data_IF_895090481309
#
_entry.id   IF_895090481309
#
_cell.length_a   1.000
_cell.length_b   1.000
_cell.length_c   1.000
_cell.angle_alpha   90.00
_cell.angle_beta   90.00
_cell.angle_gamma   90.00
#
_symmetry.space_group_name_H-M   'P 1'
#
loop_
_entity.id
_entity.type
_entity.pdbx_description
1 polymer ?
#
# COMPACT_ATOMS: atom_id res chain seq x y z
N UNK A 1 -28.45 -68.55 -50.29
CA UNK A 1 -27.67 -67.26 -49.45
C UNK A 1 -28.33 -65.92 -49.83
N UNK A 2 -29.08 -65.53 -48.86
CA UNK A 2 -30.15 -64.73 -49.40
C UNK A 2 -29.07 -63.24 -49.20
N UNK A 3 -28.80 -62.54 -50.21
CA UNK A 3 -28.10 -60.86 -50.20
C UNK A 3 -29.29 -59.78 -49.39
N UNK A 4 -28.31 -59.50 -48.44
CA UNK A 4 -29.05 -58.05 -47.60
C UNK A 4 -28.60 -56.87 -48.43
N UNK A 5 -29.12 -55.77 -49.32
CA UNK A 5 -28.96 -54.50 -49.28
C UNK A 5 -28.74 -53.92 -48.46
N UNK A 6 -28.23 -52.97 -47.96
CA UNK A 6 -27.41 -52.12 -46.70
C UNK A 6 -28.43 -50.94 -47.97
N UNK A 7 -29.40 -50.05 -47.51
CA UNK A 7 -30.04 -49.00 -47.81
C UNK A 7 -28.76 -47.77 -47.42
N UNK A 8 -28.12 -46.66 -48.39
CA UNK A 8 -27.36 -45.65 -47.67
C UNK A 8 -28.18 -44.23 -48.27
N UNK A 9 -28.92 -44.42 -46.47
CA UNK A 9 -29.88 -43.01 -46.79
C UNK A 9 -30.65 -42.10 -44.79
N UNK A 10 -30.05 -43.21 -43.98
CA UNK A 10 -30.88 -42.39 -42.58
C UNK A 10 -29.40 -41.83 -42.07
N UNK A 11 -28.05 -41.92 -42.18
CA UNK A 11 -27.29 -41.27 -41.20
C UNK A 11 -26.81 -39.53 -41.91
N UNK A 12 -27.17 -39.72 -42.85
CA UNK A 12 -27.23 -37.68 -43.36
C UNK A 12 -27.81 -36.89 -42.49
N UNK A 13 -29.21 -36.99 -41.89
CA UNK A 13 -30.15 -36.04 -41.01
C UNK A 13 -29.31 -36.17 -39.27
N UNK A 14 -28.50 -37.05 -39.11
CA UNK A 14 -28.46 -37.43 -37.73
C UNK A 14 -27.29 -36.46 -36.94
N UNK A 15 -25.98 -36.64 -38.09
CA UNK A 15 -24.91 -35.33 -38.18
C UNK A 15 -24.84 -34.25 -38.29
N UNK A 16 -26.41 -33.65 -38.67
CA UNK A 16 -26.61 -32.01 -38.80
C UNK A 16 -27.37 -31.69 -37.75
N UNK A 17 -27.98 -32.49 -37.15
CA UNK A 17 -29.24 -32.15 -36.09
C UNK A 17 -28.17 -31.81 -34.31
N UNK A 18 -27.35 -32.93 -34.54
CA UNK A 18 -26.46 -32.94 -33.18
C UNK A 18 -25.37 -31.76 -32.81
N UNK A 19 -24.83 -31.44 -33.98
CA UNK A 19 -23.98 -30.07 -32.89
C UNK A 19 -25.05 -29.32 -32.49
N UNK A 20 -26.48 -28.80 -33.44
CA UNK A 20 -27.30 -28.10 -32.92
C UNK A 20 -27.55 -27.70 -31.43
N UNK A 21 -27.93 -29.57 -31.08
CA UNK A 21 -28.54 -29.68 -30.08
C UNK A 21 -27.16 -29.59 -29.07
N UNK A 22 -26.23 -29.80 -28.94
CA UNK A 22 -24.62 -29.17 -27.97
C UNK A 22 -24.41 -28.01 -27.82
N UNK A 23 -24.77 -27.61 -29.19
CA UNK A 23 -24.14 -25.82 -29.18
C UNK A 23 -25.49 -25.30 -28.21
N UNK A 24 -27.04 -25.53 -28.46
CA UNK A 24 -28.33 -24.99 -27.72
C UNK A 24 -28.04 -25.08 -25.91
N UNK A 25 -27.93 -26.80 -25.60
CA UNK A 25 -27.55 -27.27 -24.33
C UNK A 25 -26.05 -26.24 -24.05
N UNK A 26 -25.60 -25.88 -24.55
CA UNK A 26 -23.74 -25.12 -24.32
C UNK A 26 -24.50 -23.46 -23.71
N UNK A 27 -25.12 -22.88 -24.81
CA UNK A 27 -25.56 -21.87 -24.55
C UNK A 27 -26.99 -21.54 -23.61
N UNK A 28 -27.57 -22.63 -22.86
CA UNK A 28 -28.37 -22.73 -22.47
C UNK A 28 -27.48 -22.94 -20.49
N UNK A 29 -26.47 -23.38 -20.57
CA UNK A 29 -25.75 -24.35 -19.77
C UNK A 29 -24.94 -22.59 -19.18
N UNK A 30 -24.82 -21.70 -20.31
CA UNK A 30 -23.60 -20.49 -19.83
C UNK A 30 -24.92 -19.20 -19.29
N UNK A 31 -25.96 -19.26 -19.43
CA UNK A 31 -26.81 -18.13 -19.11
C UNK A 31 -27.59 -19.03 -17.64
N UNK A 32 -27.92 -19.92 -17.67
CA UNK A 32 -27.66 -20.74 -16.07
C UNK A 32 -26.38 -20.06 -15.03
N UNK A 33 -25.27 -20.68 -15.70
CA UNK A 33 -23.77 -19.82 -14.94
C UNK A 33 -23.96 -18.25 -14.59
N UNK A 34 -24.61 -17.37 -15.67
CA UNK A 34 -25.02 -16.10 -15.66
C UNK A 34 -25.67 -15.52 -14.69
N UNK A 35 -26.93 -16.27 -14.73
CA UNK A 35 -27.65 -16.15 -13.44
C UNK A 35 -27.26 -16.12 -12.23
N UNK A 36 -26.91 -17.49 -12.23
CA UNK A 36 -26.17 -18.11 -10.97
C UNK A 36 -24.98 -16.92 -9.94
N UNK A 37 -24.29 -16.49 -11.21
CA UNK A 37 -23.41 -15.33 -10.70
C UNK A 37 -23.88 -13.96 -10.25
N UNK A 38 -24.85 -13.44 -11.18
CA UNK A 38 -25.71 -12.05 -10.76
C UNK A 38 -26.18 -12.45 -9.40
N UNK A 39 -26.81 -13.68 -8.90
CA UNK A 39 -27.45 -13.65 -7.63
C UNK A 39 -26.83 -13.77 -6.60
N UNK A 40 -25.30 -14.49 -6.68
CA UNK A 40 -24.28 -14.63 -5.53
C UNK A 40 -23.61 -13.14 -5.78
N UNK A 41 -23.66 -12.10 -6.82
CA UNK A 41 -23.37 -10.68 -6.47
C UNK A 41 -24.47 -9.84 -6.14
N UNK A 42 -25.64 -10.31 -6.04
CA UNK A 42 -26.98 -9.52 -5.94
C UNK A 42 -26.84 -9.22 -4.25
N UNK A 43 -26.98 -10.84 -3.43
CA UNK A 43 -27.05 -11.39 -2.07
C UNK A 43 -25.62 -10.83 -1.57
N UNK A 44 -24.38 -10.75 -2.14
CA UNK A 44 -23.22 -10.21 -1.70
C UNK A 44 -23.76 -8.25 -1.21
N UNK A 45 -24.03 -7.55 -2.39
CA UNK A 45 -24.14 -6.54 -2.39
C UNK A 45 -25.75 -6.14 -1.41
N UNK A 46 -26.21 -6.86 -1.29
CA UNK A 46 -27.18 -6.22 0.05
C UNK A 46 -27.80 -7.07 1.42
N UNK A 47 -25.99 -8.21 1.51
CA UNK A 47 -25.94 -8.15 2.55
C UNK A 47 -24.71 -6.73 3.11
N UNK A 48 -24.13 -6.45 2.54
CA UNK A 48 -22.82 -5.37 2.72
C UNK A 48 -23.48 -3.79 2.77
N UNK A 49 -24.78 -3.83 2.15
CA UNK A 49 -25.00 -2.09 1.99
C UNK A 49 -25.81 -1.78 3.29
N UNK A 50 -26.19 -2.26 3.99
CA UNK A 50 -26.75 -2.12 5.55
C UNK A 50 -25.84 -2.03 6.43
N UNK A 51 -24.29 -3.11 6.25
CA UNK A 51 -23.50 -2.85 7.22
C UNK A 51 -22.73 -1.60 7.32
N UNK A 52 -22.36 -1.14 5.91
CA UNK A 52 -21.92 0.08 5.26
C UNK A 52 -22.86 1.34 5.97
N UNK A 53 -24.07 1.18 5.29
CA UNK A 53 -24.75 2.23 5.72
C UNK A 53 -24.71 2.99 7.35
N UNK A 54 -24.69 1.52 8.07
CA UNK A 54 -25.11 1.73 10.19
C UNK A 54 -23.40 2.03 9.99
N UNK A 55 -22.33 1.58 9.64
CA UNK A 55 -21.45 1.97 10.32
C UNK A 55 -20.98 3.73 9.71
N UNK A 56 -21.54 4.49 8.62
CA UNK A 56 -21.85 5.80 8.12
C UNK A 56 -23.09 6.70 9.05
N UNK A 57 -23.85 5.81 9.69
CA UNK A 57 -24.91 6.89 10.78
C UNK A 57 -23.86 6.39 11.84
N UNK A 58 -23.43 5.73 12.24
CA UNK A 58 -22.06 5.77 13.53
C UNK A 58 -21.36 6.87 13.56
N UNK A 59 -21.02 7.19 13.10
CA UNK A 59 -19.42 7.96 12.40
C UNK A 59 -20.15 9.26 11.96
N UNK A 60 -21.06 9.48 11.52
CA UNK A 60 -21.49 11.25 11.26
C UNK A 60 -22.15 12.01 12.73
N UNK A 61 -22.29 11.35 13.73
CA UNK A 61 -22.49 12.55 15.26
C UNK A 61 -21.16 12.83 16.29
N UNK A 62 -20.35 12.01 15.50
CA UNK A 62 -18.56 12.67 16.46
C UNK A 62 -17.75 13.80 15.81
N UNK A 63 -18.43 13.99 14.39
CA UNK A 63 -17.97 15.08 13.76
C UNK A 63 -18.30 16.53 13.36
N UNK A 64 -19.87 16.86 13.75
CA UNK A 64 -20.65 17.78 13.49
C UNK A 64 -20.75 18.61 14.86
N UNK A 65 -20.62 17.95 15.98
CA UNK A 65 -20.44 19.15 16.91
C UNK A 65 -19.38 20.42 16.48
N UNK A 66 -17.75 19.87 15.88
CA UNK A 66 -16.94 20.86 16.72
C UNK A 66 -17.15 22.05 15.56
N UNK A 67 -17.94 22.38 14.11
CA UNK A 67 -18.00 23.37 13.84
C UNK A 67 -19.24 24.26 14.11
N UNK A 68 -20.09 24.34 15.21
CA UNK A 68 -20.55 25.34 15.53
C UNK A 68 -19.85 26.17 16.92
N UNK A 69 -19.06 25.69 17.68
CA UNK A 69 -18.05 26.32 18.61
C UNK A 69 -16.70 27.10 18.12
N UNK A 70 -16.68 27.23 16.71
CA UNK A 70 -15.86 28.14 15.77
C UNK A 70 -16.03 29.25 15.41
N UNK A 71 -17.34 29.30 15.25
CA UNK A 71 -17.75 30.91 14.65
C UNK A 71 -18.32 31.96 15.78
N UNK A 72 -18.24 31.81 17.06
CA UNK A 72 -18.42 32.71 18.12
C UNK A 72 -17.37 33.00 18.77
N UNK A 73 -15.90 32.69 18.21
CA UNK A 73 -14.81 32.80 18.67
C UNK A 73 -14.54 34.29 17.92
N UNK A 74 -14.57 34.32 16.64
CA UNK A 74 -14.22 35.13 15.39
C UNK A 74 -15.01 36.48 15.13
N UNK A 75 -16.18 36.81 16.42
CA UNK A 75 -16.88 37.69 16.19
C UNK A 75 -16.59 38.97 17.32
N UNK A 76 -15.72 38.93 18.02
CA UNK A 76 -14.97 38.88 19.36
C UNK A 76 -13.97 40.09 19.53
N UNK A 77 -13.03 39.77 18.12
CA UNK A 77 -11.82 40.56 17.96
C UNK A 77 -11.59 41.81 16.36
N UNK A 78 -13.02 42.38 16.46
CA UNK A 78 -12.77 43.56 15.93
C UNK A 78 -14.08 44.80 16.55
N UNK A 79 -13.64 45.24 17.75
CA UNK A 79 -14.17 46.65 17.99
C UNK A 79 -13.53 47.10 19.44
N UNK A 80 -12.22 47.61 19.25
CA UNK A 80 -11.38 48.06 20.38
C UNK A 80 -10.54 49.08 20.02
N UNK A 81 -11.18 50.21 19.98
CA UNK A 81 -10.76 51.82 19.70
C UNK A 81 -11.65 52.50 19.52
N UNK A 82 -11.97 53.40 20.47
CA UNK A 82 -12.51 54.92 20.19
C UNK A 82 -13.50 54.89 22.22
N UNK A 83 -12.97 55.86 22.61
CA UNK A 83 -13.50 56.31 23.92
C UNK A 83 -14.00 57.43 23.28
N UNK A 84 -15.52 57.96 23.72
CA UNK A 84 -15.70 59.24 24.70
C UNK A 84 -17.64 59.01 24.54
N UNK A 85 -17.77 59.15 26.17
CA UNK A 85 -18.86 60.11 26.86
C UNK A 85 -20.18 60.55 26.12
N UNK A 86 -21.33 60.00 26.34
CA UNK A 86 -22.58 60.56 26.57
C UNK A 86 -23.92 59.79 27.45
N UNK A 87 -23.94 60.42 28.23
CA UNK A 87 -25.39 60.30 28.87
C UNK A 87 -26.57 60.25 28.26
N UNK A 88 -27.43 59.69 28.30
CA UNK A 88 -29.08 59.93 28.57
C UNK A 88 -29.47 58.28 28.10
N UNK A 89 -30.49 57.83 29.15
CA UNK A 89 -31.45 57.83 29.96
C UNK A 89 -32.71 56.88 29.28
N UNK A 90 -32.92 55.91 29.74
CA UNK A 90 -34.18 54.81 30.18
C UNK A 90 -35.34 55.29 29.42
N UNK A 91 -36.35 54.76 28.69
CA UNK A 91 -37.34 54.84 29.26
C UNK A 91 -37.75 53.03 29.28
N UNK A 92 -38.24 52.96 30.38
CA UNK A 92 -39.05 51.19 30.73
C UNK A 92 -40.67 50.75 29.96
N UNK A 93 -40.79 49.46 30.00
CA UNK A 93 -42.23 48.87 30.16
C UNK A 93 -42.41 48.95 28.57
N UNK A 94 -43.24 48.04 28.07
CA UNK A 94 -43.97 46.42 28.55
C UNK A 94 -44.10 45.78 27.41
N UNK A 95 -44.24 44.54 27.68
CA UNK A 95 -45.02 43.27 27.44
C UNK A 95 -44.74 42.20 27.76
N UNK A 96 -45.33 42.09 29.03
CA UNK A 96 -45.35 40.43 29.41
C UNK A 96 -46.45 39.46 28.90
N UNK A 97 -47.03 38.43 28.08
CA UNK A 97 -47.56 37.63 28.66
C UNK A 97 -47.75 36.64 27.55
N UNK A 98 -47.34 35.01 28.77
CA UNK A 98 -47.92 34.17 28.90
C UNK A 98 -47.99 32.88 27.95
N UNK A 99 -47.36 31.92 28.38
CA UNK A 99 -48.28 30.78 28.22
C UNK A 99 -47.20 29.77 29.16
N UNK A 100 -47.44 29.61 29.99
CA UNK A 100 -47.23 28.22 30.94
C UNK A 100 -48.45 27.21 31.02
N UNK A 101 -48.18 25.93 31.00
CA UNK A 101 -48.73 25.08 30.80
C UNK A 101 -47.74 23.95 30.39
N UNK A 102 -47.46 22.24 31.04
CA UNK A 102 -47.99 21.95 32.48
C UNK A 102 -47.51 20.51 32.42
N UNK A 103 -46.85 20.09 33.59
CA UNK A 103 -46.20 18.88 33.60
C UNK A 103 -47.17 17.92 34.38
N UNK A 104 -47.37 17.34 33.99
CA UNK A 104 -47.58 15.47 34.45
C UNK A 104 -47.12 14.70 33.32
N UNK A 105 -46.49 13.21 33.62
CA UNK A 105 -47.01 12.35 34.73
C UNK A 105 -47.28 11.23 33.99
N UNK A 106 -46.35 10.37 34.05
CA UNK A 106 -46.92 9.15 33.61
C UNK A 106 -45.84 8.33 33.63
N UNK A 107 -45.62 7.24 34.76
CA UNK A 107 -44.53 6.13 34.73
C UNK A 107 -45.98 5.23 34.24
N UNK A 108 -45.19 4.42 33.08
CA UNK A 108 -46.04 2.48 33.33
C UNK A 108 -44.90 1.93 33.20
N UNK A 109 -44.32 1.33 34.38
CA UNK A 109 -43.64 -0.54 34.30
C UNK A 109 -44.23 -0.97 32.91
N UNK A 110 -43.77 -2.52 32.64
CA UNK A 110 -42.86 -3.17 32.97
C UNK A 110 -42.89 -3.93 31.90
N UNK A 111 -41.42 -4.77 31.66
CA UNK A 111 -41.62 -6.23 30.98
C UNK A 111 -39.93 -6.34 30.54
N UNK A 112 -39.49 -6.97 31.66
CA UNK A 112 -38.18 -7.34 31.44
C UNK A 112 -37.80 -8.62 30.19
N UNK A 113 -37.22 -8.33 29.17
CA UNK A 113 -36.91 -10.01 28.30
C UNK A 113 -35.39 -9.81 28.09
N UNK A 114 -34.58 -10.31 29.33
CA UNK A 114 -33.08 -10.76 28.90
C UNK A 114 -33.24 -11.81 28.18
N UNK A 115 -33.10 -11.95 26.60
CA UNK A 115 -32.76 -12.94 25.91
C UNK A 115 -31.31 -13.29 26.13
N UNK A 116 -30.27 -13.91 26.85
CA UNK A 116 -28.98 -14.19 26.82
C UNK A 116 -28.82 -15.07 25.02
N UNK A 117 -28.11 -14.70 24.21
CA UNK A 117 -27.71 -15.68 22.78
C UNK A 117 -26.45 -16.01 23.29
N UNK A 118 -26.25 -17.04 23.72
CA UNK A 118 -25.11 -19.01 23.43
C UNK A 118 -24.70 -18.86 22.25
N UNK A 119 -23.71 -18.89 22.32
CA UNK A 119 -23.04 -19.46 21.28
C UNK A 119 -22.92 -20.49 20.94
N UNK A 120 -23.54 -21.65 20.00
CA UNK A 120 -23.73 -23.21 19.58
C UNK A 120 -22.09 -23.84 19.32
N UNK A 121 -21.42 -24.14 20.24
CA UNK A 121 -20.24 -25.41 20.23
C UNK A 121 -20.95 -26.68 20.26
N UNK A 122 -20.67 -27.35 18.95
CA UNK A 122 -21.08 -28.43 18.66
C UNK A 122 -19.99 -29.70 19.32
N UNK A 123 -20.74 -30.53 19.95
CA UNK A 123 -19.91 -31.90 20.34
C UNK A 123 -20.32 -33.12 19.80
N UNK A 124 -20.28 -34.26 19.39
CA UNK A 124 -20.37 -35.85 19.58
C UNK A 124 -19.15 -36.45 18.74
N UNK A 125 -18.86 -37.55 18.84
CA UNK A 125 -18.81 -38.77 20.09
C UNK A 125 -17.88 -39.90 19.58
N UNK A 126 -17.20 -40.15 20.36
CA UNK A 126 -17.25 -41.71 21.22
C UNK A 126 -15.83 -41.89 21.93
N UNK A 127 -16.12 -42.47 23.05
CA UNK A 127 -16.29 -43.53 24.17
C UNK A 127 -14.87 -44.51 24.07
N UNK A 128 -14.10 -44.97 24.95
CA UNK A 128 -14.82 -45.21 26.15
C UNK A 128 -13.76 -45.32 26.94
N UNK A 129 -14.16 -45.33 28.59
CA UNK A 129 -13.00 -45.92 29.84
C UNK A 129 -12.26 -44.93 30.92
N UNK A 130 -12.79 -45.01 32.11
CA UNK A 130 -12.07 -44.59 33.23
C UNK A 130 -11.79 -46.13 33.63
N UNK A 131 -11.42 -45.54 34.99
CA UNK A 131 -11.26 -44.81 36.26
C UNK A 131 -10.01 -45.05 36.99
N UNK A 132 -9.33 -44.14 37.54
CA UNK A 132 -9.02 -44.28 39.07
C UNK A 132 -7.54 -44.44 39.60
N UNK A 133 -7.15 -43.75 40.77
CA UNK A 133 -7.60 -43.23 41.75
C UNK A 133 -6.21 -42.52 42.45
N UNK A 134 -6.18 -41.64 43.57
CA UNK A 134 -5.57 -41.46 44.20
C UNK A 134 -4.14 -40.60 43.96
N UNK A 135 -3.36 -39.87 44.82
CA UNK A 135 -3.91 -39.08 46.34
C UNK A 135 -2.34 -38.66 46.31
N UNK A 136 -2.21 -37.15 46.87
CA UNK A 136 -1.12 -36.33 47.47
C UNK A 136 0.29 -37.15 47.88
N UNK A 137 1.32 -36.66 47.16
CA UNK A 137 2.09 -36.12 49.12
C UNK A 137 3.53 -34.95 48.05
N UNK A 138 3.22 -33.81 49.05
CA UNK A 138 4.37 -33.31 49.08
C UNK A 138 5.32 -34.25 50.49
N UNK A 139 6.57 -33.48 50.70
CA UNK A 139 7.59 -33.69 51.54
C UNK A 139 8.63 -33.44 50.42
N UNK A 140 9.92 -32.34 50.62
CA UNK A 140 10.71 -32.03 52.06
C UNK A 140 12.02 -32.60 51.59
N UNK A 141 13.13 -32.19 50.83
CA UNK A 141 14.21 -31.72 51.81
C UNK A 141 15.12 -32.81 52.06
N UNK A 142 16.66 -32.48 51.11
CA UNK A 142 17.54 -33.02 52.30
C UNK A 142 18.60 -32.44 51.07
N UNK A 143 19.43 -32.20 51.81
CA UNK A 143 20.98 -31.37 52.13
C UNK A 143 22.44 -32.51 52.24
N UNK A 144 22.95 -32.63 51.17
CA UNK A 144 24.60 -33.08 51.18
C UNK A 144 25.42 -32.14 50.28
N UNK A 145 26.10 -31.48 50.58
CA UNK A 145 27.56 -31.59 50.11
C UNK A 145 28.69 -32.47 50.19
N UNK A 146 29.12 -32.60 49.10
CA UNK A 146 30.48 -33.76 49.02
C UNK A 146 31.49 -32.92 48.06
N UNK A 147 32.47 -32.34 48.53
CA UNK A 147 33.74 -32.29 47.92
C UNK A 147 34.38 -33.27 47.81
N UNK A 148 34.85 -33.41 46.35
CA UNK A 148 36.35 -33.89 45.78
C UNK A 148 36.91 -33.54 44.64
N UNK A 149 38.06 -33.11 44.50
CA UNK A 149 39.16 -33.67 43.04
C UNK A 149 38.55 -33.34 42.05
N UNK A 150 39.76 -32.35 41.44
CA UNK A 150 39.99 -31.95 40.14
C UNK A 150 40.39 -33.51 39.45
N UNK A 151 40.20 -33.21 37.83
CA UNK A 151 40.95 -34.03 36.83
C UNK A 151 40.96 -33.28 35.43
N UNK A 152 42.03 -32.80 35.16
CA UNK A 152 42.30 -32.52 33.45
C UNK A 152 42.42 -33.62 33.01
N UNK A 153 41.27 -33.44 31.93
CA UNK A 153 41.82 -34.07 31.10
C UNK A 153 41.67 -33.47 29.26
N UNK A 154 42.28 -33.04 28.48
CA UNK A 154 42.96 -33.48 27.32
C UNK A 154 41.49 -32.80 26.51
N UNK A 155 41.63 -31.44 25.68
CA UNK A 155 40.43 -31.32 25.09
C UNK A 155 40.53 -32.54 23.67
N UNK A 156 39.99 -33.64 23.89
CA UNK A 156 39.29 -34.39 22.94
C UNK A 156 38.16 -34.26 22.40
N UNK A 157 38.22 -34.29 21.07
CA UNK A 157 37.02 -33.52 20.02
C UNK A 157 35.80 -35.04 20.65
N UNK A 158 34.92 -33.62 20.74
CA UNK A 158 33.46 -34.41 21.77
C UNK A 158 32.99 -35.62 20.45
N UNK A 159 32.63 -36.65 20.72
CA UNK A 159 32.11 -37.71 19.90
C UNK A 159 30.29 -37.06 19.97
N UNK A 160 30.16 -37.07 18.40
CA UNK A 160 28.40 -36.91 18.39
C UNK A 160 27.49 -37.73 19.47
N UNK A 161 28.21 -39.09 19.96
CA UNK A 161 27.34 -39.94 21.16
C UNK A 161 27.17 -39.17 22.08
N UNK A 162 28.48 -38.82 22.62
CA UNK A 162 28.50 -38.40 23.84
C UNK A 162 27.34 -36.68 24.33
N UNK A 163 27.39 -35.82 22.91
CA UNK A 163 26.33 -35.07 22.72
C UNK A 163 24.67 -35.03 23.16
N UNK A 164 24.54 -36.39 22.06
CA UNK A 164 23.12 -36.96 22.61
C UNK A 164 22.76 -38.04 23.55
N UNK A 165 23.59 -38.07 24.48
CA UNK A 165 23.44 -37.97 26.26
C UNK A 165 23.05 -37.22 26.61
N UNK A 166 23.45 -35.78 26.64
CA UNK A 166 23.30 -34.39 27.37
C UNK A 166 21.98 -33.87 27.34
N UNK A 167 21.30 -33.31 28.16
CA UNK A 167 20.31 -32.89 28.65
C UNK A 167 20.18 -31.51 27.76
N UNK A 168 18.88 -30.88 27.60
CA UNK A 168 18.80 -29.92 26.62
C UNK A 168 19.30 -28.58 27.14
N UNK A 169 19.23 -28.74 28.54
CA UNK A 169 19.66 -27.26 28.90
C UNK A 169 21.16 -27.21 29.14
N UNK A 170 22.18 -28.24 29.09
CA UNK A 170 23.85 -28.64 29.02
C UNK A 170 24.16 -28.13 27.56
N UNK A 171 23.31 -28.79 26.34
CA UNK A 171 23.52 -28.36 25.25
C UNK A 171 23.29 -26.79 25.08
N UNK A 172 22.45 -26.51 25.92
CA UNK A 172 22.12 -24.88 25.16
C UNK A 172 23.35 -23.97 25.63
N UNK A 173 23.25 -24.67 27.05
CA UNK A 173 24.98 -23.55 28.47
C UNK A 173 26.03 -24.11 27.20
N UNK A 174 26.36 -25.47 26.30
CA UNK A 174 27.48 -25.30 25.34
C UNK A 174 27.87 -24.59 24.16
N UNK A 175 26.31 -24.31 23.82
CA UNK A 175 25.93 -23.54 22.87
C UNK A 175 26.21 -21.79 23.32
N UNK A 176 25.53 -21.59 24.48
CA UNK A 176 25.97 -20.52 25.05
C UNK A 176 27.30 -19.58 25.67
N UNK A 177 28.18 -20.91 25.37
CA UNK A 177 29.51 -20.75 26.03
C UNK A 177 30.21 -20.25 24.69
N UNK A 178 30.33 -20.92 23.56
CA UNK A 178 30.17 -20.93 22.11
C UNK A 178 29.53 -19.58 21.32
N UNK A 179 28.51 -18.86 22.11
CA UNK A 179 28.32 -17.83 21.32
C UNK A 179 27.21 -18.01 20.26
N UNK A 180 27.03 -19.49 19.96
CA UNK A 180 25.49 -20.00 18.79
C UNK A 180 24.24 -19.65 19.40
N UNK A 181 23.58 -19.94 18.78
CA UNK A 181 21.65 -19.39 18.94
C UNK A 181 21.57 -20.77 19.77
N UNK A 182 20.45 -20.97 21.13
CA UNK A 182 20.18 -21.88 21.97
C UNK A 182 18.84 -22.00 21.36
N UNK A 183 18.24 -21.54 20.66
CA UNK A 183 17.45 -21.79 20.00
C UNK A 183 16.98 -23.45 19.16
N UNK A 184 15.80 -24.04 19.26
CA UNK A 184 15.63 -25.17 18.14
C UNK A 184 15.27 -26.76 18.88
N UNK A 185 15.26 -27.59 18.80
CA UNK A 185 15.16 -29.13 18.80
C UNK A 185 16.46 -29.82 19.62
N UNK A 186 17.15 -30.57 20.23
CA UNK A 186 17.90 -31.39 20.47
C UNK A 186 18.96 -31.36 19.60
N UNK A 187 18.55 -32.36 18.44
CA UNK A 187 18.59 -32.44 17.52
C UNK A 187 20.10 -31.08 16.36
N UNK A 188 18.75 -30.45 16.23
CA UNK A 188 19.36 -29.01 15.77
C UNK A 188 20.78 -28.33 16.88
N UNK A 189 20.37 -28.44 18.06
CA UNK A 189 21.52 -28.24 19.13
C UNK A 189 22.92 -28.92 18.81
N UNK A 190 22.89 -30.26 18.98
CA UNK A 190 23.67 -31.18 18.66
C UNK A 190 24.73 -30.85 17.01
N UNK A 191 23.84 -30.63 16.14
CA UNK A 191 24.04 -30.57 14.44
C UNK A 191 24.87 -28.89 15.16
N UNK A 192 24.76 -27.79 15.61
CA UNK A 192 25.40 -27.11 16.00
C UNK A 192 26.61 -26.74 16.46
N UNK A 193 26.48 -27.38 17.71
CA UNK A 193 27.90 -28.17 18.11
C UNK A 193 28.98 -28.65 17.06
N UNK A 194 28.68 -29.87 16.35
CA UNK A 194 29.20 -30.61 15.47
C UNK A 194 30.03 -29.38 14.25
N UNK A 195 29.34 -28.94 13.97
CA UNK A 195 29.53 -27.92 12.87
C UNK A 195 30.13 -26.57 13.07
N UNK A 196 30.36 -26.13 14.41
CA UNK A 196 31.00 -24.85 15.23
C UNK A 196 32.29 -25.39 14.53
N UNK A 197 32.89 -24.55 13.84
CA UNK A 197 34.35 -24.56 13.47
C UNK A 197 35.74 -24.14 14.97
N UNK A 198 35.95 -24.90 15.15
CA UNK A 198 37.22 -24.48 16.11
C UNK A 198 37.80 -22.94 15.99
N UNK A 199 37.46 -22.18 16.86
CA UNK A 199 38.36 -20.65 16.72
C UNK A 199 39.27 -21.03 16.91
N UNK A 200 40.58 -21.16 16.10
CA UNK A 200 41.67 -20.66 16.14
C UNK A 200 41.69 -19.09 16.54
N UNK A 201 42.12 -19.24 17.41
CA UNK A 201 42.19 -17.46 18.03
C UNK A 201 43.55 -17.18 17.25
N UNK A 202 43.13 -16.35 16.37
CA UNK A 202 43.78 -15.92 15.19
C UNK A 202 43.87 -13.85 16.11
N UNK A 203 45.13 -14.05 16.42
CA UNK A 203 45.40 -12.56 17.02
C UNK A 203 45.14 -11.35 16.64
N UNK A 204 44.24 -10.30 16.17
CA UNK A 204 43.90 -9.11 16.38
C UNK A 204 43.39 -8.54 17.19
N UNK A 205 43.82 -8.04 18.23
CA UNK A 205 43.78 -7.42 19.34
C UNK A 205 44.25 -6.70 20.42
N UNK A 206 44.96 -5.29 18.95
CA UNK A 206 45.38 -4.46 19.17
C UNK A 206 44.79 -3.17 19.15
N UNK A 207 43.66 -2.95 18.40
CA UNK A 207 42.73 -1.74 17.63
C UNK A 207 41.58 -1.86 18.50
N UNK A 208 40.97 -3.06 18.95
CA UNK A 208 39.41 -2.82 19.70
C UNK A 208 39.96 -2.08 21.30
N UNK A 209 40.99 -2.53 21.91
CA UNK A 209 41.15 -2.16 23.17
C UNK A 209 40.87 -0.69 23.25
N UNK A 210 41.56 0.58 22.10
CA UNK A 210 41.35 1.73 22.51
C UNK A 210 39.96 2.36 21.64
N UNK A 211 39.06 1.54 21.14
CA UNK A 211 37.96 1.72 21.10
C UNK A 211 37.09 1.37 22.19
N UNK A 212 37.23 0.36 23.08
CA UNK A 212 36.65 0.11 24.12
C UNK A 212 36.25 1.13 24.83
N UNK A 213 37.79 1.60 25.87
CA UNK A 213 38.20 2.95 26.76
C UNK A 213 37.50 4.08 26.19
N UNK A 214 37.17 4.26 24.79
CA UNK A 214 37.11 6.14 24.06
C UNK A 214 35.28 5.56 24.68
N UNK A 215 35.07 4.39 24.11
CA UNK A 215 33.40 4.27 24.84
C UNK A 215 32.83 4.42 25.70
N UNK A 216 33.39 3.68 26.98
CA UNK A 216 33.23 3.63 28.41
C UNK A 216 33.52 5.44 28.72
N UNK A 217 34.67 6.07 27.87
CA UNK A 217 34.13 7.47 28.62
C UNK A 217 33.86 8.27 27.80
N UNK A 218 32.97 7.81 26.61
CA UNK A 218 31.50 8.90 26.16
C UNK A 218 30.50 8.26 26.64
N UNK A 219 30.40 7.01 27.63
CA UNK A 219 29.34 6.56 28.29
C UNK A 219 28.75 7.33 29.23
N UNK A 220 30.21 8.17 29.92
CA UNK A 220 30.29 8.59 31.05
C UNK A 220 29.57 10.85 30.61
N UNK A 221 30.33 11.25 29.50
CA UNK A 221 29.54 12.12 29.22
C UNK A 221 28.20 12.35 29.34
N UNK A 222 27.65 13.36 28.86
CA UNK A 222 25.96 13.63 28.78
C UNK A 222 25.05 13.91 27.60
N UNK A 223 24.20 13.48 27.48
CA UNK A 223 23.76 13.87 25.91
C UNK A 223 23.93 15.43 25.55
N UNK A 224 24.46 16.52 26.34
CA UNK A 224 24.51 17.72 25.84
C UNK A 224 25.77 17.86 25.60
N UNK A 225 27.01 17.24 26.00
CA UNK A 225 28.07 17.10 25.70
C UNK A 225 28.52 16.03 24.42
N UNK A 226 27.77 14.93 24.43
CA UNK A 226 27.67 14.22 23.25
C UNK A 226 27.25 14.81 21.93
N UNK A 227 25.72 15.99 21.93
CA UNK A 227 25.62 16.15 20.62
C UNK A 227 26.73 18.02 20.44
N UNK A 228 27.54 18.43 21.26
CA UNK A 228 28.35 19.33 21.29
C UNK A 228 29.85 18.43 20.84
N UNK A 229 30.07 17.95 21.27
CA UNK A 229 30.93 17.33 20.18
C UNK A 229 30.93 16.78 18.83
N UNK A 230 29.62 16.24 18.43
CA UNK A 230 29.19 15.68 17.16
C UNK A 230 28.89 16.90 16.54
N UNK A 231 28.19 18.26 17.18
CA UNK A 231 27.99 19.45 16.22
C UNK A 231 29.94 20.05 15.84
N UNK A 232 30.90 20.01 16.58
CA UNK A 232 32.15 20.58 16.01
C UNK A 232 32.55 19.51 14.94
N UNK A 233 32.53 17.90 15.03
CA UNK A 233 32.90 17.40 14.10
C UNK A 233 31.32 17.65 12.92
N UNK A 234 30.45 18.36 12.67
CA UNK A 234 29.75 18.43 11.14
C UNK A 234 28.93 17.21 11.48
N UNK A 235 28.47 16.43 12.48
CA UNK A 235 27.92 14.89 12.40
C UNK A 235 26.22 15.58 13.12
N UNK A 236 25.09 14.32 12.44
CA UNK A 236 24.06 14.50 13.12
C UNK A 236 23.95 14.28 14.78
N UNK A 237 23.43 15.35 15.45
CA UNK A 237 22.87 15.24 16.90
C UNK A 237 21.42 14.17 16.98
N UNK A 238 20.94 13.93 16.30
CA UNK A 238 20.02 13.12 16.53
C UNK A 238 19.62 11.63 17.29
N UNK A 239 18.80 11.28 18.15
CA UNK A 239 19.01 10.08 18.43
C UNK A 239 19.27 9.38 19.84
N UNK A 240 19.08 8.27 20.29
CA UNK A 240 18.84 8.46 22.06
C UNK A 240 21.03 8.21 22.57
N UNK A 241 21.44 8.55 23.03
CA UNK A 241 22.86 8.98 24.12
C UNK A 241 23.99 7.69 23.16
N UNK A 242 23.20 6.47 23.13
CA UNK A 242 24.14 5.00 22.18
C UNK A 242 24.44 5.28 20.61
N UNK A 243 23.31 5.97 20.12
CA UNK A 243 23.55 6.24 18.79
C UNK A 243 24.54 7.50 18.60
N UNK A 244 24.67 8.30 19.50
CA UNK A 244 25.37 9.62 19.54
C UNK A 244 26.97 8.89 19.69
N UNK A 245 26.96 7.51 20.64
CA UNK A 245 28.22 6.96 20.93
C UNK A 245 28.86 6.62 19.91
N UNK A 246 27.78 5.51 18.82
CA UNK A 246 28.12 4.67 18.01
C UNK A 246 28.61 5.78 16.66
N UNK A 247 28.07 6.65 16.37
CA UNK A 247 28.52 7.99 15.74
C UNK A 247 29.43 8.51 15.98
N UNK A 248 30.56 9.08 17.11
CA UNK A 248 31.42 9.53 17.24
C UNK A 248 32.40 8.39 17.43
N UNK A 249 31.91 6.94 17.68
CA UNK A 249 32.83 5.90 17.15
C UNK A 249 33.20 5.56 15.63
N UNK A 250 32.23 6.07 14.71
CA UNK A 250 32.58 5.66 13.33
C UNK A 250 31.53 4.23 13.09
N UNK A 251 31.05 4.20 14.36
CA UNK A 251 30.19 2.95 13.95
C UNK A 251 28.30 2.41 14.07
N UNK A 252 28.19 3.77 13.71
CA UNK A 252 27.03 4.33 13.25
C UNK A 252 26.40 3.15 12.01
N UNK A 253 26.10 1.38 12.85
CA UNK A 253 25.09 1.28 11.24
C UNK A 253 23.93 2.26 10.45
N UNK A 254 24.96 2.25 9.58
CA UNK A 254 23.49 3.19 8.56
C UNK A 254 22.27 2.23 8.65
N UNK A 255 21.18 2.77 9.14
CA UNK A 255 19.95 1.96 9.24
C UNK A 255 19.86 1.70 7.58
N UNK A 256 19.78 0.28 7.08
CA UNK A 256 19.31 -0.58 6.09
C UNK A 256 18.46 0.41 5.33
N UNK A 257 18.37 0.13 4.14
CA UNK A 257 17.58 0.88 3.46
C UNK A 257 16.59 0.58 3.56
N UNK A 258 15.43 0.97 3.58
CA UNK A 258 14.27 0.01 3.55
C UNK A 258 13.54 0.03 2.05
N UNK A 259 14.01 -1.79 1.61
CA UNK A 259 13.50 -1.90 0.47
C UNK A 259 12.31 -1.81 0.14
N UNK A 260 11.52 -1.21 -1.32
CA UNK A 260 10.77 -0.91 -1.07
C UNK A 260 9.64 -1.93 -1.98
N UNK A 261 8.71 -2.26 -2.00
CA UNK A 261 8.05 -3.62 -2.43
C UNK A 261 8.08 -3.36 -4.10
N UNK A 262 8.48 -4.31 -5.12
CA UNK A 262 9.02 -4.55 -6.30
C UNK A 262 7.66 -3.50 -7.36
N UNK A 263 6.70 -3.48 -6.60
CA UNK A 263 5.42 -3.22 -7.70
C UNK A 263 5.61 -2.02 -7.53
N UNK A 264 5.55 -1.13 -6.15
CA UNK A 264 5.72 0.65 -5.86
C UNK A 264 7.42 0.64 -6.56
N UNK A 265 8.11 0.48 -6.69
CA UNK A 265 9.63 0.87 -6.30
C UNK A 265 9.91 1.56 -7.70
N UNK A 266 11.08 2.11 -7.57
CA UNK A 266 11.22 3.28 -9.04
C UNK A 266 11.92 2.28 -10.24
N UNK A 267 12.78 1.42 -9.61
CA UNK A 267 13.52 0.50 -10.36
C UNK A 267 12.55 -0.59 -11.18
N UNK A 268 11.03 -0.93 -10.72
CA UNK A 268 10.22 -1.17 -11.84
C UNK A 268 9.16 -0.38 -13.20
N UNK A 269 9.49 0.99 -12.35
CA UNK A 269 9.14 2.12 -13.19
C UNK A 269 9.79 2.54 -14.54
N UNK A 270 11.07 2.70 -14.17
CA UNK A 270 12.30 2.69 -14.59
C UNK A 270 11.97 1.97 -15.64
N UNK A 271 12.39 0.09 -15.56
CA UNK A 271 12.67 -1.22 -16.22
C UNK A 271 11.20 -0.81 -16.98
N UNK A 272 9.86 -0.69 -16.59
CA UNK A 272 8.31 -0.18 -17.71
C UNK A 272 8.53 0.60 -18.51
N UNK A 273 9.51 1.74 -18.32
CA UNK A 273 9.78 2.94 -18.90
C UNK A 273 10.52 2.37 -20.53
N UNK A 274 11.98 1.66 -19.85
CA UNK A 274 12.56 1.22 -21.26
C UNK A 274 11.87 -0.01 -21.80
N UNK A 275 11.27 -0.98 -21.02
CA UNK A 275 10.58 -2.08 -21.89
C UNK A 275 9.97 -1.32 -22.95
N UNK A 276 8.45 -0.42 -22.57
CA UNK A 276 8.01 0.51 -23.15
C UNK A 276 8.11 1.15 -24.42
N UNK A 277 9.79 1.36 -24.43
CA UNK A 277 10.43 1.84 -25.17
C UNK A 277 10.85 1.05 -26.70
N UNK A 278 10.68 1.15 -28.19
CA UNK A 278 10.69 0.28 -28.81
C UNK A 278 12.36 0.94 -29.53
N UNK A 279 12.85 2.02 -29.23
CA UNK A 279 14.09 2.28 -29.61
C UNK A 279 14.93 1.93 -28.66
N UNK A 280 14.93 2.11 -27.28
CA UNK A 280 15.38 1.19 -25.82
C UNK A 280 16.42 0.36 -26.40
N UNK A 281 17.87 0.31 -26.06
CA UNK A 281 18.32 -0.87 -26.36
C UNK A 281 18.05 -2.17 -25.38
N UNK A 282 17.24 -2.26 -24.44
CA UNK A 282 17.09 -3.16 -23.54
C UNK A 282 16.57 -4.59 -23.92
N UNK A 283 16.02 -4.58 -25.81
CA UNK A 283 14.99 -5.37 -26.06
C UNK A 283 15.86 -6.61 -26.49
N UNK A 284 17.32 -6.07 -26.75
CA UNK A 284 18.35 -7.52 -26.73
C UNK A 284 19.53 -7.96 -25.23
N UNK A 285 18.73 -7.01 -24.39
CA UNK A 285 19.71 -7.45 -23.40
C UNK A 285 19.70 -8.60 -22.05
N UNK A 286 20.27 -9.09 -21.40
CA UNK A 286 20.10 -10.18 -20.74
C UNK A 286 20.00 -9.79 -19.39
N UNK A 287 18.91 -10.37 -18.66
CA UNK A 287 18.42 -9.93 -17.25
C UNK A 287 20.15 -9.70 -16.16
N UNK A 288 20.59 -10.24 -16.35
CA UNK A 288 21.85 -9.99 -15.82
C UNK A 288 22.71 -8.74 -15.71
N UNK A 289 22.89 -8.48 -17.34
CA UNK A 289 23.34 -7.20 -17.91
C UNK A 289 22.07 -5.81 -17.29
N UNK A 290 21.40 -6.07 -17.40
CA UNK A 290 20.36 -4.91 -17.15
C UNK A 290 20.38 -5.00 -15.45
N UNK A 291 20.59 -6.22 -14.59
CA UNK A 291 20.67 -5.73 -13.20
C UNK A 291 22.23 -5.20 -12.70
N UNK A 292 23.05 -5.29 -13.49
CA UNK A 292 24.39 -4.94 -13.20
C UNK A 292 24.71 -3.26 -13.46
N UNK A 293 23.82 -2.93 -14.47
CA UNK A 293 23.53 -1.52 -15.24
C UNK A 293 23.30 -0.49 -14.36
N UNK A 294 22.21 -0.36 -12.95
CA UNK A 294 21.86 0.24 -12.38
C UNK A 294 21.84 0.07 -11.03
N UNK A 295 21.86 0.40 -9.70
CA UNK A 295 22.10 0.25 -8.17
C UNK A 295 20.52 0.20 -7.73
N UNK A 296 19.90 0.47 -8.64
CA UNK A 296 18.09 0.14 -7.99
C UNK A 296 17.79 -0.68 -8.50
N UNK A 297 18.25 -1.83 -9.44
CA UNK A 297 18.07 -2.92 -9.78
C UNK A 297 18.78 -3.80 -8.47
N UNK A 298 19.50 -3.47 -7.77
CA UNK A 298 20.54 -4.24 -6.89
C UNK A 298 20.10 -4.27 -5.27
N UNK A 299 18.84 -3.35 -5.32
CA UNK A 299 18.05 -3.79 -4.22
C UNK A 299 17.14 -4.24 -4.02
N UNK A 300 17.14 -5.60 -4.81
CA UNK A 300 16.36 -7.09 -4.80
C UNK A 300 17.52 -7.72 -5.25
N UNK A 301 17.49 -8.98 -4.79
CA UNK A 301 18.26 -10.55 -5.34
C UNK A 301 17.93 -10.77 -6.32
N UNK A 302 19.26 -11.19 -7.28
CA UNK A 302 18.99 -11.33 -8.36
C UNK A 302 18.06 -12.30 -8.76
N UNK A 303 18.20 -13.60 -8.32
CA UNK A 303 16.86 -14.37 -8.63
C UNK A 303 15.53 -13.55 -8.71
N UNK A 304 14.96 -13.03 -7.93
CA UNK A 304 13.40 -12.51 -8.00
C UNK A 304 13.36 -11.40 -8.89
N UNK A 305 14.94 -10.54 -9.09
CA UNK A 305 14.70 -9.51 -10.63
C UNK A 305 14.45 -10.12 -11.66
N UNK A 306 15.37 -10.98 -12.09
CA UNK A 306 14.77 -12.04 -12.81
C UNK A 306 14.00 -12.18 -13.60
N UNK A 307 12.95 -13.03 -12.11
CA UNK A 307 11.60 -13.39 -12.71
C UNK A 307 10.79 -11.76 -12.97
N UNK A 308 11.06 -11.25 -12.37
CA UNK A 308 10.28 -9.58 -12.32
C UNK A 308 10.97 -9.26 -14.00
N UNK A 309 12.18 -9.27 -14.22
CA UNK A 309 12.31 -8.48 -15.99
C UNK A 309 11.77 -10.17 -16.65
N UNK A 310 11.66 -11.14 -16.95
CA UNK A 310 11.21 -11.83 -17.68
C UNK A 310 9.35 -11.41 -17.70
N UNK A 311 9.04 -11.68 -16.73
CA UNK A 311 7.71 -11.39 -16.60
C UNK A 311 7.66 -9.89 -17.01
N UNK A 312 7.92 -9.05 -16.88
CA UNK A 312 8.15 -8.06 -17.31
C UNK A 312 8.11 -7.48 -18.96
N UNK A 313 8.60 -8.48 -19.71
CA UNK A 313 9.56 -8.48 -21.00
C UNK A 313 7.53 -9.22 -21.65
N UNK A 314 7.56 -10.37 -21.32
CA UNK A 314 6.43 -11.10 -21.73
C UNK A 314 4.93 -10.27 -21.64
N UNK A 315 5.03 -9.46 -20.37
CA UNK A 315 3.59 -8.29 -20.10
C UNK A 315 3.28 -7.64 -21.14
N UNK A 316 4.29 -6.84 -20.88
CA UNK A 316 4.49 -6.07 -22.11
C UNK A 316 4.19 -6.05 -23.73
N UNK A 317 4.91 -7.41 -23.87
CA UNK A 317 4.86 -7.58 -25.26
C UNK A 317 3.50 -8.50 -25.70
N UNK A 318 2.36 -8.90 -24.48
CA UNK A 318 1.02 -9.46 -24.44
C UNK A 318 0.31 -7.92 -24.83
N UNK A 319 0.74 -7.01 -24.29
CA UNK A 319 -0.31 -5.47 -23.80
C UNK A 319 -0.12 -4.69 -25.08
N UNK A 320 0.97 -4.78 -25.93
CA UNK A 320 1.06 -4.21 -27.05
C UNK A 320 0.45 -4.49 -28.18
N UNK A 321 0.26 -6.53 -28.23
CA UNK A 321 -0.68 -6.88 -29.07
C UNK A 321 -2.07 -6.53 -28.94
N UNK A 322 -2.07 -6.63 -27.90
CA UNK A 322 -3.84 -6.25 -26.97
C UNK A 322 -4.07 -4.84 -27.51
N UNK A 323 -3.14 -4.13 -27.45
CA UNK A 323 -3.37 -2.30 -27.49
C UNK A 323 -3.78 -1.55 -29.44
N UNK A 324 -2.99 -3.10 -29.90
CA UNK A 324 -2.51 -2.71 -31.50
C UNK A 324 -3.97 -3.40 -32.01
N UNK A 325 -4.42 -4.79 -31.44
CA UNK A 325 -6.04 -4.82 -31.68
C UNK A 325 -7.27 -4.25 -30.94
N UNK A 326 -6.63 -3.17 -29.74
CA UNK A 326 -7.92 -2.23 -29.32
C UNK A 326 -8.13 -1.04 -30.14
N UNK A 327 -6.45 -0.35 -30.52
CA UNK A 327 -6.47 0.69 -31.59
C UNK A 327 -6.95 0.37 -33.21
N UNK A 328 -7.32 -0.66 -33.25
CA UNK A 328 -7.76 -1.17 -34.45
C UNK A 328 -9.16 -1.28 -34.56
N UNK A 329 -10.20 -2.10 -33.60
CA UNK A 329 -11.06 -1.94 -33.54
C UNK A 329 -11.50 -0.19 -33.13
N UNK A 330 -11.19 0.10 -32.55
CA UNK A 330 -11.56 1.50 -32.44
C UNK A 330 -11.72 2.50 -33.31
N UNK A 331 -10.44 2.56 -34.10
CA UNK A 331 -10.72 3.15 -35.82
C UNK A 331 -11.48 2.84 -36.16
N UNK A 332 -11.77 1.07 -36.62
CA UNK A 332 -12.96 1.18 -37.32
C UNK A 332 -14.02 1.53 -36.92
N UNK A 333 -14.33 1.52 -35.59
CA UNK A 333 -15.56 1.91 -34.74
C UNK A 333 -15.45 3.05 -35.04
N UNK A 334 -15.03 4.04 -34.81
CA UNK A 334 -14.73 5.53 -35.39
C UNK A 334 -14.82 5.88 -36.21
N UNK A 335 -14.89 5.20 -37.62
CA UNK A 335 -14.97 5.63 -38.52
C UNK A 335 -16.72 5.15 -39.04
N UNK A 336 -16.96 3.88 -38.19
CA UNK A 336 -18.17 3.05 -38.76
C UNK A 336 -19.49 4.58 -38.27
N UNK A 337 -18.67 5.00 -37.13
CA UNK A 337 -19.91 6.12 -36.13
C UNK A 337 -19.03 7.34 -35.84
N UNK A 338 -18.90 8.15 -37.18
CA UNK A 338 -18.24 9.25 -36.92
C UNK A 338 -18.82 10.15 -35.86
N UNK A 339 -18.47 11.32 -34.92
CA UNK A 339 -19.00 11.70 -34.08
C UNK A 339 -19.82 13.01 -35.00
N UNK A 340 -21.22 12.84 -34.56
CA UNK A 340 -22.01 14.33 -34.98
C UNK A 340 -21.28 15.38 -34.58
N UNK A 341 -21.75 16.49 -35.52
CA UNK A 341 -21.23 17.96 -35.21
C UNK A 341 -21.69 18.19 -33.99
N UNK A 342 -22.89 18.11 -34.04
CA UNK A 342 -23.88 18.73 -32.70
C UNK A 342 -24.67 17.37 -31.73
N UNK A 343 -24.72 17.95 -30.57
CA UNK A 343 -25.61 16.99 -29.52
C UNK A 343 -26.73 16.90 -30.24
N UNK A 344 -27.62 16.02 -29.79
CA UNK A 344 -29.22 15.48 -29.90
C UNK A 344 -29.66 16.38 -29.93
N UNK A 345 -29.62 17.77 -28.82
CA UNK A 345 -29.71 18.60 -28.10
C UNK A 345 -29.60 19.64 -28.91
N UNK A 346 -29.20 20.07 -30.07
CA UNK A 346 -29.05 21.21 -31.14
C UNK A 346 -27.96 21.71 -31.19
N UNK A 347 -26.88 21.68 -30.19
CA UNK A 347 -25.70 22.43 -29.54
C UNK A 347 -24.57 21.52 -29.96
N UNK A 348 -23.31 22.34 -30.49
CA UNK A 348 -22.34 21.88 -30.03
C UNK A 348 -21.38 21.18 -29.02
N UNK A 349 -20.80 20.06 -29.34
CA UNK A 349 -19.80 19.63 -28.15
C UNK A 349 -19.00 20.43 -27.51
N UNK A 350 -19.07 20.75 -25.92
CA UNK A 350 -18.24 21.64 -25.50
C UNK A 350 -16.87 21.48 -25.80
N UNK A 351 -16.01 20.07 -25.39
CA UNK A 351 -14.71 19.93 -25.72
C UNK A 351 -14.59 20.30 -26.91
N UNK A 352 -15.08 20.45 -28.22
CA UNK A 352 -14.67 20.61 -29.62
C UNK A 352 -14.94 22.17 -29.85
N UNK A 353 -15.33 22.80 -28.77
CA UNK A 353 -16.19 23.66 -29.26
C UNK A 353 -15.53 25.06 -28.70
N UNK A 354 -15.31 26.38 -29.80
CA UNK A 354 -14.93 28.07 -29.46
C UNK A 354 -14.89 27.62 -28.29
N UNK A 355 -15.75 27.96 -27.32
CA UNK A 355 -16.26 28.51 -26.33
C UNK A 355 -15.82 27.83 -24.81
N UNK A 356 -15.38 26.58 -25.31
CA UNK A 356 -14.69 26.23 -24.01
C UNK A 356 -13.33 26.95 -23.68
N UNK A 357 -12.25 27.37 -24.42
CA UNK A 357 -11.46 27.76 -24.30
C UNK A 357 -11.00 28.76 -23.74
N UNK A 358 -12.33 29.69 -24.28
CA UNK A 358 -12.68 31.15 -24.42
C UNK A 358 -13.36 31.25 -22.93
N UNK A 359 -13.79 30.67 -22.30
CA UNK A 359 -14.42 30.07 -21.06
C UNK A 359 -13.20 30.18 -19.92
N UNK A 360 -12.10 28.97 -20.55
CA UNK A 360 -11.05 28.78 -19.16
C UNK A 360 -10.70 30.21 -19.46
N UNK A 361 -10.14 30.91 -20.48
CA UNK A 361 -9.57 32.43 -20.28
C UNK A 361 -10.41 33.64 -19.52
N UNK A 362 -11.72 33.45 -19.39
CA UNK A 362 -12.68 34.01 -18.69
C UNK A 362 -12.63 33.80 -17.15
N UNK A 363 -12.83 32.94 -16.78
CA UNK A 363 -13.50 32.38 -15.55
C UNK A 363 -11.50 32.61 -14.96
N UNK A 364 -10.31 32.15 -15.75
CA UNK A 364 -9.02 33.05 -15.17
C UNK A 364 -8.85 34.28 -15.06
N UNK A 365 -9.55 34.80 -15.56
CA UNK A 365 -9.75 36.55 -15.73
C UNK A 365 -10.11 36.62 -14.52
N UNK A 366 -11.27 36.23 -14.07
CA UNK A 366 -11.99 36.94 -12.81
C UNK A 366 -13.30 37.14 -13.31
N UNK A 367 -13.45 36.99 -14.74
CA UNK A 367 -15.25 37.82 -15.16
C UNK A 367 -15.87 37.29 -14.71
N UNK A 368 -16.70 35.66 -14.56
CA UNK A 368 -17.14 34.71 -14.37
C UNK A 368 -17.69 34.85 -12.45
N UNK A 369 -16.87 35.59 -11.82
CA UNK A 369 -17.10 36.63 -10.16
C UNK A 369 -17.95 37.55 -10.62
N UNK A 370 -17.93 38.55 -11.25
CA UNK A 370 -18.02 40.08 -11.69
C UNK A 370 -19.50 39.63 -12.27
N UNK A 371 -19.47 38.62 -13.63
CA UNK A 371 -20.90 38.85 -13.95
C UNK A 371 -21.86 37.32 -13.42
N UNK A 372 -22.84 37.94 -13.51
CA UNK A 372 -23.71 36.57 -13.43
C UNK A 372 -23.55 35.42 -14.89
N UNK A 373 -23.86 34.45 -15.05
CA UNK A 373 -23.97 33.43 -15.94
C UNK A 373 -24.77 33.85 -17.03
N UNK A 374 -26.05 34.58 -17.11
CA UNK A 374 -26.76 35.10 -17.79
C UNK A 374 -25.87 36.29 -18.48
N UNK A 375 -25.09 37.32 -17.90
CA UNK A 375 -24.70 38.34 -18.40
C UNK A 375 -23.73 38.00 -18.93
N UNK A 376 -22.67 36.96 -18.26
CA UNK A 376 -21.41 36.32 -18.97
C UNK A 376 -21.69 35.61 -20.36
N UNK A 377 -22.90 35.36 -20.32
CA UNK A 377 -23.06 33.99 -21.82
C UNK A 377 -23.07 35.07 -23.37
N UNK A 378 -24.47 36.19 -22.21
CA UNK A 378 -24.46 37.49 -23.06
C UNK A 378 -23.26 38.13 -23.70
N UNK A 379 -21.90 38.34 -23.15
CA UNK A 379 -21.22 39.00 -23.88
C UNK A 379 -20.50 38.14 -24.84
N UNK A 380 -20.47 37.20 -25.16
CA UNK A 380 -19.98 36.40 -26.28
C UNK A 380 -20.72 35.70 -27.28
N UNK A 381 -21.52 35.64 -28.63
CA UNK A 381 -22.10 34.98 -29.63
C UNK A 381 -21.32 33.34 -29.36
N UNK A 382 -20.42 33.05 -28.97
CA UNK A 382 -20.11 31.30 -28.90
C UNK A 382 -20.77 31.18 -27.62
N UNK A 383 -21.26 31.64 -26.36
CA UNK A 383 -21.47 30.94 -25.20
C UNK A 383 -22.97 30.78 -25.66
N UNK A 384 -23.70 31.84 -26.83
CA UNK A 384 -24.70 32.31 -26.77
C UNK A 384 -25.44 30.80 -27.27
N UNK A 385 -24.99 30.07 -28.60
CA UNK A 385 -25.05 28.95 -28.96
C UNK A 385 -25.38 27.66 -27.50
N UNK A 386 -25.26 27.79 -26.45
CA UNK A 386 -25.66 26.92 -25.40
C UNK A 386 -26.72 27.38 -24.89
N UNK A 387 -27.52 26.21 -24.18
CA UNK A 387 -28.44 26.87 -23.64
C UNK A 387 -27.81 27.57 -22.08
N UNK A 388 -28.41 28.03 -20.98
CA UNK A 388 -28.11 28.99 -20.27
C UNK A 388 -28.02 28.15 -19.26
N UNK A 389 -28.80 26.97 -18.80
CA UNK A 389 -28.38 25.98 -17.39
C UNK A 389 -27.03 24.97 -18.10
N UNK A 390 -26.97 24.76 -18.91
CA UNK A 390 -25.78 24.07 -19.84
C UNK A 390 -24.71 25.03 -19.60
N UNK A 391 -24.62 25.99 -20.46
CA UNK A 391 -23.50 27.11 -19.77
C UNK A 391 -22.88 27.10 -18.79
N UNK A 392 -23.90 27.40 -17.65
CA UNK A 392 -23.61 27.76 -16.06
C UNK A 392 -22.76 26.39 -15.27
N UNK A 393 -23.67 25.32 -15.65
CA UNK A 393 -22.82 24.42 -15.20
C UNK A 393 -21.16 24.31 -16.01
N UNK A 394 -20.54 24.67 -17.29
CA UNK A 394 -19.87 24.43 -18.09
C UNK A 394 -18.96 25.75 -16.59
N UNK A 395 -19.64 27.07 -16.61
CA UNK A 395 -18.67 27.96 -15.57
C UNK A 395 -18.53 27.06 -14.39
N UNK A 396 -19.25 26.41 -13.57
CA UNK A 396 -19.30 26.21 -12.63
C UNK A 396 -17.79 25.00 -12.39
N UNK A 397 -17.90 23.77 -13.80
CA UNK A 397 -16.93 23.16 -14.08
C UNK A 397 -15.67 23.76 -13.76
N UNK A 398 -15.76 24.53 -14.57
CA UNK A 398 -14.64 25.74 -14.66
C UNK A 398 -13.84 26.33 -13.34
N UNK A 399 -14.70 26.80 -12.75
CA UNK A 399 -14.24 27.42 -11.63
C UNK A 399 -13.54 26.46 -10.45
N UNK A 400 -14.00 25.09 -10.40
CA UNK A 400 -13.87 24.19 -9.51
C UNK A 400 -12.38 23.77 -9.96
N UNK A 401 -12.16 23.67 -10.96
CA UNK A 401 -11.20 23.12 -12.25
C UNK A 401 -9.79 23.89 -11.84
N UNK A 402 -10.21 25.25 -11.52
CA UNK A 402 -9.12 26.47 -11.52
C UNK A 402 -8.65 26.39 -9.65
N UNK A 403 -9.92 26.62 -9.17
CA UNK A 403 -9.96 26.42 -7.80
C UNK A 403 -9.30 25.06 -7.14
N UNK A 404 -8.71 23.77 -7.80
CA UNK A 404 -8.75 22.69 -7.68
C UNK A 404 -6.83 22.58 -8.47
N UNK A 405 -6.64 23.65 -9.09
CA UNK A 405 -5.42 23.39 -9.69
C UNK A 405 -4.71 24.70 -8.40
N UNK A 406 -5.41 25.53 -8.07
CA UNK A 406 -4.94 26.34 -6.80
C UNK A 406 -4.52 25.30 -5.63
N UNK A 407 -5.11 24.28 -5.29
CA UNK A 407 -4.95 23.66 -4.13
C UNK A 407 -3.37 23.21 -3.57
N UNK A 408 -2.89 23.51 -2.28
CA UNK A 408 -1.50 23.11 -2.09
C UNK A 408 -1.22 22.05 -1.98
N UNK A 409 -2.52 20.77 -1.35
CA UNK A 409 -2.15 19.25 -1.59
C UNK A 409 -1.75 18.76 -3.38
N UNK A 410 -2.83 19.66 -4.58
CA UNK A 410 -2.73 18.97 -5.70
C UNK A 410 -1.11 19.86 -6.56
N UNK A 411 -1.15 20.81 -6.02
CA UNK A 411 0.30 21.44 -6.64
C UNK A 411 1.30 20.56 -5.93
N UNK A 412 1.61 20.13 -4.60
CA UNK A 412 2.77 19.03 -4.02
C UNK A 412 2.47 17.93 -4.91
N UNK A 413 1.15 17.34 -5.10
CA UNK A 413 1.46 16.15 -5.63
C UNK A 413 1.76 16.01 -7.37
N UNK A 414 1.51 16.74 -7.75
CA UNK A 414 2.16 17.36 -9.70
C UNK A 414 3.34 17.63 -9.70
N UNK A 415 4.10 17.90 -8.61
CA UNK A 415 5.58 18.60 -7.95
C UNK A 415 6.03 17.25 -8.12
N UNK A 416 5.31 16.74 -6.96
CA UNK A 416 5.84 15.56 -6.54
C UNK A 416 6.30 14.43 -7.60
N UNK A 417 5.12 14.43 -8.47
CA UNK A 417 5.11 13.25 -9.89
C UNK A 417 5.92 14.35 -10.68
N UNK A 418 6.24 15.19 -10.94
CA UNK A 418 7.00 15.63 -11.85
C UNK A 418 8.45 15.40 -11.66
N UNK A 419 9.00 15.53 -10.75
CA UNK A 419 10.36 15.22 -9.53
C UNK A 419 11.08 13.83 -9.67
N UNK A 420 9.58 12.81 -9.82
CA UNK A 420 9.39 11.43 -10.34
C UNK A 420 10.07 11.09 -11.05
N UNK A 421 9.05 11.62 -12.01
CA UNK A 421 9.44 11.66 -13.66
C UNK A 421 10.61 11.61 -13.92
N UNK A 422 11.16 12.93 -13.43
CA UNK A 422 12.32 13.52 -14.31
C UNK A 422 13.90 12.92 -13.28
N UNK A 423 13.21 12.16 -12.40
CA UNK A 423 14.44 11.15 -11.79
C UNK A 423 14.45 10.00 -12.82
N UNK A 424 13.60 9.59 -12.86
CA UNK A 424 13.21 8.31 -13.77
C UNK A 424 13.97 8.99 -15.32
N UNK A 425 13.80 9.66 -15.91
CA UNK A 425 13.93 10.45 -16.93
C UNK A 425 15.44 10.50 -16.94
N UNK A 426 15.95 11.11 -15.79
CA UNK A 426 17.35 10.75 -15.81
C UNK A 426 18.23 9.57 -15.90
N UNK A 427 17.49 8.96 -15.17
CA UNK A 427 18.29 7.51 -15.07
C UNK A 427 18.28 6.43 -16.25
N UNK A 428 16.85 6.68 -16.97
CA UNK A 428 17.10 6.43 -18.52
C UNK A 428 17.75 7.01 -19.33
N UNK A 429 18.14 8.40 -19.70
CA UNK A 429 19.60 8.62 -20.08
C UNK A 429 20.93 8.25 -19.43
N UNK A 430 21.16 8.16 -18.30
CA UNK A 430 21.79 7.21 -17.83
C UNK A 430 22.10 6.06 -18.59
N UNK A 431 21.22 5.10 -18.57
CA UNK A 431 21.26 3.62 -19.15
C UNK A 431 21.53 3.22 -20.53
N UNK A 432 21.10 4.26 -21.05
CA UNK A 432 21.22 4.47 -22.73
C UNK A 432 22.47 4.72 -22.83
N UNK A 433 23.13 5.58 -22.03
CA UNK A 433 24.38 5.87 -22.28
C UNK A 433 25.57 5.02 -21.82
N UNK A 434 24.98 4.02 -21.10
CA UNK A 434 26.06 2.80 -20.53
C UNK A 434 25.63 1.61 -21.52
N UNK A 435 24.31 1.69 -22.04
CA UNK A 435 24.60 0.58 -22.84
C UNK A 435 24.55 0.69 -24.31
N UNK A 436 24.93 2.18 -24.95
CA UNK A 436 25.56 2.12 -25.57
C UNK A 436 27.09 2.19 -25.94
N UNK A 437 27.56 2.48 -24.43
CA UNK A 437 29.12 1.86 -24.57
C UNK A 437 29.53 1.10 -24.23
N UNK A 438 28.76 0.03 -23.89
CA UNK A 438 28.51 -1.72 -23.86
C UNK A 438 28.35 -2.50 -25.21
N UNK A 439 27.44 -1.96 -25.77
CA UNK A 439 27.43 -2.00 -27.59
C UNK A 439 28.70 -1.76 -28.06
N UNK A 440 29.19 -0.58 -27.98
CA UNK A 440 30.79 -0.32 -28.32
C UNK A 440 31.64 -1.16 -28.25
N UNK A 441 31.90 -1.59 -26.93
CA UNK A 441 32.92 -2.96 -26.16
C UNK A 441 32.85 -3.99 -26.97
N UNK A 442 31.65 -4.54 -27.19
CA UNK A 442 31.22 -5.99 -28.11
C UNK A 442 31.33 -5.27 -29.36
N UNK A 443 31.23 -4.49 -30.27
CA UNK A 443 31.57 -4.53 -31.40
C UNK A 443 33.09 -4.57 -31.47
N UNK A 444 33.93 -3.75 -31.04
CA UNK A 444 35.18 -4.13 -30.85
C UNK A 444 36.44 -5.14 -30.62
N UNK A 445 35.35 -5.93 -30.14
CA UNK A 445 35.88 -7.49 -29.31
C UNK A 445 35.55 -8.58 -30.38
N UNK A 446 34.47 -8.03 -31.35
CA UNK A 446 34.06 -9.16 -31.91
C UNK A 446 34.75 -8.42 -33.54
N UNK A 447 35.29 -7.73 -33.80
CA UNK A 447 36.41 -6.92 -35.26
C UNK A 447 37.47 -7.41 -34.75
N UNK A 448 38.26 -7.97 -33.89
CA UNK A 448 39.37 -8.44 -33.71
C UNK A 448 39.42 -10.59 -34.14
#
# INVERSE_FOLDING_TARGET
ARRIQQRPGRISHFNRIYPLITAFQSHLFDKYSLISHLSVTYQSLTSHLPVTYQSLTRHLPVTYPSLEGAEHRDRQKVSGEGREDGRQAWPPAEYRSRARLGRRGGRSRELEMRGKWRRPGGRSSHVSDLPAATSCRRLDCDDSSSSCSGGETDSGALSKEMLELLKVDELKARLKKQGLSTTGRKIKLIERLLTAPAKEEQHDNEQDAHGANLRTQLNKCTNAELKAMLKGKRLSQQGNKSVLIDRLLGKEQKKARKVVKWKDSKARQLLSKLINNDESLIHGQQAKDVYESEDLFQDYPFKKFEGYFISMVASAAANRKQAQIDNAIISKELAKFPRKPSTIRGYPYWDTSPAAPLLRQDVKSGKSRELTPKDLRLTRKEYQVYPLDVFRDHIYQERRKQKENDMKVVQRNKLAMKNHLHDIERREALWEDYAGALKGLKSLKLGN
#
